data_IF_545064207987
#
_entry.id   IF_545064207987
#
_cell.length_a   1.000
_cell.length_b   1.000
_cell.length_c   1.000
_cell.angle_alpha   90.00
_cell.angle_beta   90.00
_cell.angle_gamma   90.00
#
_symmetry.space_group_name_H-M   'P 1'
#
loop_
_entity.id
_entity.type
_entity.pdbx_description
1 polymer ?
#
# COMPACT_ATOMS: atom_id res chain seq x y z
N UNK A 1 13.62 34.05 1.64
CA UNK A 1 12.45 34.47 2.68
C UNK A 1 10.77 33.96 1.75
N UNK A 2 10.11 33.53 2.18
CA UNK A 2 8.87 33.09 1.89
C UNK A 2 8.02 34.24 2.17
N UNK A 3 7.13 35.02 0.92
CA UNK A 3 6.34 36.41 0.83
C UNK A 3 5.12 35.36 1.68
N UNK A 4 4.20 36.66 2.17
CA UNK A 4 2.73 36.04 2.91
C UNK A 4 1.76 35.71 1.72
N UNK A 5 1.90 35.88 0.32
CA UNK A 5 1.24 35.50 -0.67
C UNK A 5 1.97 33.91 -0.82
N UNK A 6 2.88 33.47 -0.79
CA UNK A 6 3.52 32.48 -1.24
C UNK A 6 2.89 31.25 0.03
N UNK A 7 3.06 32.03 1.29
CA UNK A 7 2.64 31.03 2.29
C UNK A 7 1.05 30.75 1.76
N UNK A 8 0.04 32.04 2.11
CA UNK A 8 -1.24 31.57 1.83
C UNK A 8 -1.71 30.54 0.30
N UNK A 9 -1.25 30.58 -1.00
CA UNK A 9 -1.49 30.02 -2.02
C UNK A 9 -0.87 28.75 -1.60
N UNK A 10 0.79 28.43 -0.55
CA UNK A 10 0.77 26.68 -0.63
C UNK A 10 0.12 26.11 0.38
N UNK A 11 -0.86 27.20 1.49
CA UNK A 11 -1.77 26.22 2.09
C UNK A 11 -3.01 26.02 1.91
N UNK A 12 -3.87 26.89 0.60
CA UNK A 12 -4.89 26.93 0.08
C UNK A 12 -4.61 25.53 -0.62
N UNK A 13 -3.36 25.53 -1.77
CA UNK A 13 -2.98 24.20 -2.64
C UNK A 13 -2.95 22.99 -1.85
N UNK A 14 -2.29 22.91 -0.95
CA UNK A 14 -1.86 21.96 -0.32
C UNK A 14 -3.75 21.45 0.26
N UNK A 15 -4.46 21.68 1.12
CA UNK A 15 -5.33 21.36 1.40
C UNK A 15 -6.48 21.06 0.19
N UNK A 16 -6.77 21.59 -0.95
CA UNK A 16 -7.50 21.30 -2.01
C UNK A 16 -6.87 19.73 -2.52
N UNK A 17 -5.44 20.12 -2.35
CA UNK A 17 -4.53 18.82 -3.49
C UNK A 17 -4.92 17.81 -2.40
N UNK A 18 -4.63 17.49 -1.11
CA UNK A 18 -5.15 16.63 0.08
C UNK A 18 -6.85 16.06 -0.34
N UNK A 19 -7.62 17.16 -0.66
CA UNK A 19 -9.39 17.10 -0.36
C UNK A 19 -9.34 16.30 -1.74
N UNK A 20 -8.20 16.50 -2.48
CA UNK A 20 -8.62 15.91 -4.21
C UNK A 20 -8.50 14.18 -4.37
N UNK A 21 -6.82 14.42 -3.51
CA UNK A 21 -6.42 12.66 -3.45
C UNK A 21 -7.31 12.31 -2.64
N UNK A 22 -7.93 12.29 -1.57
CA UNK A 22 -8.84 11.48 -0.52
C UNK A 22 -10.12 11.21 -1.56
N UNK A 23 -10.48 12.09 -2.59
CA UNK A 23 -11.73 11.74 -3.13
C UNK A 23 -11.33 10.44 -4.43
N UNK A 24 -10.46 10.71 -4.84
CA UNK A 24 -9.51 10.03 -6.34
C UNK A 24 -9.50 8.51 -4.83
N UNK A 25 -8.80 8.54 -4.28
CA UNK A 25 -8.19 7.24 -3.88
C UNK A 25 -9.74 6.08 -2.91
N UNK A 26 -10.46 7.23 -2.41
CA UNK A 26 -11.93 6.85 -1.97
C UNK A 26 -12.73 5.34 -3.07
N UNK A 27 -12.23 6.10 -4.61
CA UNK A 27 -13.26 5.20 -5.57
C UNK A 27 -12.39 4.03 -5.58
N UNK A 28 -11.09 3.85 -5.54
CA UNK A 28 -10.21 2.86 -5.71
C UNK A 28 -10.17 1.84 -4.39
N UNK A 29 -10.50 2.04 -3.70
CA UNK A 29 -10.55 1.19 -2.42
C UNK A 29 -11.69 0.21 -2.85
N UNK A 30 -12.82 0.88 -3.39
CA UNK A 30 -13.81 -0.44 -4.19
C UNK A 30 -13.34 -1.41 -5.05
N UNK A 31 -12.23 -0.65 -6.05
CA UNK A 31 -12.15 -1.30 -6.98
C UNK A 31 -11.04 -2.60 -6.43
N UNK A 32 -10.17 -1.83 -5.85
CA UNK A 32 -8.87 -2.99 -5.27
C UNK A 32 -9.58 -3.93 -4.22
N UNK A 33 -11.14 -3.89 -3.45
CA UNK A 33 -11.64 -4.96 -2.89
C UNK A 33 -12.06 -5.68 -3.92
N UNK A 34 -11.75 -5.45 -5.09
CA UNK A 34 -13.14 -6.36 -6.22
C UNK A 34 -11.83 -7.31 -6.83
N UNK A 35 -10.73 -6.94 -7.10
CA UNK A 35 -9.94 -7.18 -8.19
C UNK A 35 -8.70 -7.87 -7.31
N UNK A 36 -8.08 -7.40 -6.23
CA UNK A 36 -7.32 -8.35 -5.26
C UNK A 36 -7.83 -8.77 -4.21
N UNK A 37 -9.35 -9.12 -4.36
CA UNK A 37 -9.88 -10.09 -3.21
C UNK A 37 -9.06 -11.01 -2.77
N UNK A 38 -8.45 -11.16 -1.52
CA UNK A 38 -7.69 -12.67 -1.57
C UNK A 38 -6.05 -13.07 -1.78
N UNK A 39 -5.60 -11.45 -2.17
CA UNK A 39 -4.38 -11.51 -2.55
C UNK A 39 -3.50 -12.22 -1.44
N UNK A 40 -4.15 -11.96 -0.22
CA UNK A 40 -3.31 -12.16 1.07
C UNK A 40 -2.92 -13.68 1.00
N UNK A 41 -3.55 -14.77 0.24
CA UNK A 41 -3.19 -16.01 0.42
C UNK A 41 -2.40 -16.50 -0.44
N UNK A 42 -2.10 -15.55 -1.46
CA UNK A 42 -0.95 -16.13 -1.92
C UNK A 42 0.66 -15.55 -1.58
N UNK A 43 0.42 -13.96 -0.44
CA UNK A 43 1.08 -14.21 0.62
C UNK A 43 1.51 -15.53 1.78
N UNK A 44 0.50 -15.63 2.11
CA UNK A 44 0.55 -16.78 2.95
C UNK A 44 1.19 -17.74 2.40
N UNK A 45 0.63 -18.22 0.96
CA UNK A 45 1.59 -19.57 0.51
C UNK A 45 2.96 -19.49 0.12
N UNK A 46 3.58 -18.58 -0.11
CA UNK A 46 4.54 -17.90 -0.24
C UNK A 46 5.41 -17.83 1.02
N UNK A 47 4.82 -17.59 2.30
CA UNK A 47 5.40 -18.08 3.92
C UNK A 47 5.49 -19.27 3.82
N UNK A 48 4.35 -20.22 3.59
CA UNK A 48 4.66 -21.75 3.77
C UNK A 48 5.72 -22.22 3.25
N UNK A 49 5.79 -21.67 1.98
CA UNK A 49 7.01 -22.30 0.95
C UNK A 49 8.50 -22.10 1.16
N UNK A 50 8.95 -20.96 1.92
CA UNK A 50 9.64 -20.68 2.28
C UNK A 50 10.18 -21.17 3.42
N UNK A 51 9.07 -21.98 4.23
CA UNK A 51 9.19 -22.37 5.83
C UNK A 51 9.25 -23.77 5.27
N UNK A 52 9.00 -24.33 4.17
CA UNK A 52 8.62 -25.64 3.94
C UNK A 52 10.33 -25.82 2.98
N UNK A 53 10.35 -24.52 2.79
CA UNK A 53 12.22 -25.27 2.36
C UNK A 53 13.10 -25.08 3.59
N UNK A 54 12.87 -24.72 4.62
CA UNK A 54 13.52 -24.30 5.75
C UNK A 54 13.93 -26.26 6.71
N UNK A 55 12.09 -26.49 6.72
CA UNK A 55 11.97 -28.07 6.88
C UNK A 55 12.94 -28.96 6.15
N UNK A 56 12.63 -29.04 4.77
CA UNK A 56 13.43 -29.75 4.00
C UNK A 56 14.91 -29.25 4.44
N UNK A 57 15.30 -28.52 4.23
CA UNK A 57 17.53 -28.04 4.42
C UNK A 57 17.72 -28.80 5.98
N UNK A 58 16.34 -28.81 6.82
CA UNK A 58 16.36 -29.27 8.37
C UNK A 58 16.79 -31.10 8.36
N UNK A 59 16.36 -31.50 7.55
CA UNK A 59 15.75 -32.88 7.34
C UNK A 59 16.40 -33.76 6.49
N UNK A 60 16.88 -32.71 5.02
CA UNK A 60 17.78 -33.99 4.19
C UNK A 60 19.65 -33.28 4.93
N UNK A 61 19.31 -32.07 5.91
CA UNK A 61 20.85 -31.75 6.14
C UNK A 61 21.21 -33.11 7.25
N UNK A 62 20.86 -34.15 7.20
CA UNK A 62 21.41 -35.34 7.92
C UNK A 62 22.00 -36.09 7.21
#
# INVERSE_FOLDING_TARGET
MFSQGQLLFSLCFIIVFVITMIFSYRKDIRTHKVFYKGNYKILIGFFIFIGLLFVIKIFLKH
#
